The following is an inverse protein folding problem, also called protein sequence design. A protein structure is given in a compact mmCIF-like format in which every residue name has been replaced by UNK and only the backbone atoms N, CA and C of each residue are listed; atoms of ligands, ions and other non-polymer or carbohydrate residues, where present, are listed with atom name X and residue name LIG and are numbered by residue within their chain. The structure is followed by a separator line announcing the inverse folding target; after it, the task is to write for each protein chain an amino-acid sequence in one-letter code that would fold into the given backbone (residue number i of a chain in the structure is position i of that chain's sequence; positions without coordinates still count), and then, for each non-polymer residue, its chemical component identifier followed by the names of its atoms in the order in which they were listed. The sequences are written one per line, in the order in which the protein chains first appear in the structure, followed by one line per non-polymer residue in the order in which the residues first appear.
data_IF_165110770785
#
_entry.id   IF_165110770785
#
_cell.length_a   1.000
_cell.length_b   1.000
_cell.length_c   1.000
_cell.angle_alpha   90.00
_cell.angle_beta   90.00
_cell.angle_gamma   90.00
#
_symmetry.space_group_name_H-M   'P 1'
#
loop_
_entity.id
_entity.type
_entity.pdbx_description
1 polymer ?
2 polymer ?
3 water ?
#
# COMPACT_ATOMS: atom_id res chain seq x y z
N UNK A 1 23.21 -15.17 -7.13
CA UNK A 1 21.93 -14.97 -7.88
C UNK A 1 20.98 -14.01 -7.15
N UNK A 2 19.99 -13.45 -7.87
CA UNK A 2 18.99 -12.52 -7.29
C UNK A 2 18.47 -13.06 -6.00
N UNK A 3 19.04 -12.58 -4.93
CA UNK A 3 18.70 -13.03 -3.61
C UNK A 3 17.14 -13.22 -3.32
N UNK A 4 16.68 -14.46 -3.05
CA UNK A 4 15.26 -14.83 -2.74
C UNK A 4 14.98 -14.48 -1.29
N UNK A 5 14.36 -13.33 -1.08
CA UNK A 5 14.09 -12.86 0.26
C UNK A 5 12.62 -12.47 0.41
N UNK A 6 12.07 -12.60 1.63
CA UNK A 6 10.67 -12.22 1.80
C UNK A 6 10.58 -10.71 1.56
N UNK A 7 9.37 -10.20 1.35
CA UNK A 7 9.20 -8.77 1.11
C UNK A 7 9.08 -8.03 2.44
N UNK A 8 9.90 -6.99 2.63
CA UNK A 8 9.85 -6.22 3.88
C UNK A 8 8.63 -5.32 4.03
N UNK A 9 7.72 -5.36 3.06
CA UNK A 9 6.52 -4.53 3.12
C UNK A 9 5.23 -5.19 3.60
N UNK A 10 5.24 -6.50 3.82
CA UNK A 10 4.03 -7.18 4.27
C UNK A 10 4.03 -7.33 5.80
N UNK A 11 3.25 -6.48 6.47
CA UNK A 11 3.18 -6.48 7.92
C UNK A 11 2.06 -7.32 8.53
N UNK A 12 1.32 -8.04 7.69
CA UNK A 12 0.25 -8.87 8.20
C UNK A 12 -0.85 -8.05 8.85
N UNK A 13 -1.43 -8.58 9.92
CA UNK A 13 -2.52 -7.89 10.61
C UNK A 13 -2.06 -6.95 11.71
N UNK A 14 -2.09 -5.65 11.42
CA UNK A 14 -1.72 -4.62 12.38
C UNK A 14 -2.73 -3.50 12.25
N UNK A 15 -3.10 -2.87 13.37
CA UNK A 15 -4.07 -1.78 13.30
C UNK A 15 -3.61 -0.61 12.44
N UNK A 16 -4.59 0.11 11.89
CA UNK A 16 -4.35 1.28 11.05
C UNK A 16 -3.60 2.32 11.87
N UNK A 17 -3.83 2.31 13.18
CA UNK A 17 -3.19 3.25 14.09
C UNK A 17 -1.69 2.98 14.24
N UNK A 18 -1.31 1.72 14.39
CA UNK A 18 0.10 1.37 14.54
C UNK A 18 0.89 1.58 13.25
N UNK A 19 0.22 1.44 12.11
CA UNK A 19 0.87 1.63 10.81
C UNK A 19 1.15 3.12 10.60
N UNK A 20 0.22 3.96 11.04
CA UNK A 20 0.41 5.40 10.93
C UNK A 20 1.50 5.78 11.92
N UNK A 21 1.46 5.16 13.10
CA UNK A 21 2.43 5.44 14.14
C UNK A 21 3.83 5.06 13.68
N UNK A 22 3.93 3.96 12.95
CA UNK A 22 5.21 3.48 12.45
C UNK A 22 5.70 4.28 11.25
N UNK A 23 4.82 4.51 10.29
CA UNK A 23 5.17 5.25 9.08
C UNK A 23 5.45 6.75 9.27
N UNK A 24 4.88 7.36 10.30
CA UNK A 24 5.12 8.78 10.53
C UNK A 24 6.58 8.97 10.94
N UNK A 25 7.18 7.90 11.46
CA UNK A 25 8.58 7.93 11.88
C UNK A 25 9.53 7.70 10.71
N UNK A 26 8.99 7.36 9.54
CA UNK A 26 9.85 7.12 8.38
C UNK A 26 10.44 8.41 7.83
N UNK A 27 11.64 8.31 7.27
CA UNK A 27 12.34 9.48 6.74
C UNK A 27 11.89 9.94 5.36
N UNK A 28 11.46 9.01 4.53
CA UNK A 28 11.09 9.37 3.18
C UNK A 28 9.65 9.17 2.73
N UNK A 29 9.20 10.10 1.89
CA UNK A 29 7.87 10.07 1.32
C UNK A 29 7.80 8.86 0.40
N UNK A 30 6.73 8.08 0.54
CA UNK A 30 6.60 6.89 -0.28
C UNK A 30 6.79 5.66 0.58
N UNK A 31 7.39 5.84 1.75
CA UNK A 31 7.61 4.73 2.68
C UNK A 31 6.23 4.12 2.88
N UNK A 32 6.12 2.80 2.74
CA UNK A 32 4.82 2.15 2.83
C UNK A 32 4.86 0.73 3.39
N UNK A 33 3.67 0.14 3.47
CA UNK A 33 3.50 -1.22 3.94
C UNK A 33 2.11 -1.67 3.53
N UNK A 34 1.95 -2.98 3.37
CA UNK A 34 0.67 -3.57 3.02
C UNK A 34 0.23 -4.24 4.32
N UNK A 35 -1.02 -4.01 4.72
CA UNK A 35 -1.52 -4.61 5.95
C UNK A 35 -2.85 -5.28 5.68
N UNK A 36 -3.19 -6.26 6.51
CA UNK A 36 -4.45 -6.96 6.38
C UNK A 36 -5.44 -6.19 7.22
N UNK A 37 -6.41 -5.59 6.55
CA UNK A 37 -7.44 -4.79 7.21
C UNK A 37 -8.19 -5.54 8.29
N UNK A 38 -8.47 -4.88 9.41
CA UNK A 38 -9.24 -5.55 10.46
C UNK A 38 -10.67 -5.05 10.45
N UNK A 39 -10.97 -4.18 9.48
CA UNK A 39 -12.31 -3.63 9.31
C UNK A 39 -13.17 -4.61 8.52
N UNK A 40 -12.52 -5.53 7.81
CA UNK A 40 -13.20 -6.55 7.00
C UNK A 40 -12.19 -7.64 6.61
N UNK A 41 -12.50 -8.90 6.93
CA UNK A 41 -11.65 -10.06 6.64
C UNK A 41 -11.23 -10.26 5.19
N UNK A 42 -9.96 -10.56 4.99
CA UNK A 42 -9.46 -10.80 3.65
C UNK A 42 -9.16 -9.58 2.82
N UNK A 43 -9.35 -8.39 3.38
CA UNK A 43 -9.06 -7.18 2.62
C UNK A 43 -7.67 -6.68 2.98
N UNK A 44 -7.03 -6.00 2.04
CA UNK A 44 -5.71 -5.46 2.29
C UNK A 44 -5.77 -3.95 2.14
N UNK A 45 -4.88 -3.26 2.85
CA UNK A 45 -4.80 -1.82 2.79
C UNK A 45 -3.35 -1.44 2.56
N UNK A 46 -3.15 -0.32 1.87
CA UNK A 46 -1.81 0.18 1.57
C UNK A 46 -1.68 1.50 2.32
N UNK A 47 -0.68 1.60 3.19
CA UNK A 47 -0.46 2.82 3.95
C UNK A 47 0.85 3.45 3.49
N UNK A 48 0.79 4.72 3.10
CA UNK A 48 1.97 5.40 2.60
C UNK A 48 2.27 6.72 3.30
N UNK A 49 3.54 6.95 3.61
CA UNK A 49 3.94 8.20 4.23
C UNK A 49 4.06 9.28 3.17
N UNK A 50 3.55 10.46 3.49
CA UNK A 50 3.65 11.62 2.60
C UNK A 50 3.60 12.86 3.48
N UNK A 51 4.72 13.56 3.58
CA UNK A 51 4.77 14.75 4.41
C UNK A 51 4.59 14.33 5.85
N UNK A 52 3.77 15.06 6.60
CA UNK A 52 3.55 14.70 7.99
C UNK A 52 2.23 13.96 8.14
N UNK A 53 1.77 13.36 7.05
CA UNK A 53 0.54 12.58 7.04
C UNK A 53 0.89 11.18 6.57
N UNK A 54 -0.03 10.25 6.80
CA UNK A 54 0.12 8.88 6.33
C UNK A 54 -1.18 8.68 5.56
N UNK A 55 -1.07 8.30 4.30
CA UNK A 55 -2.25 8.06 3.47
C UNK A 55 -2.57 6.57 3.40
N UNK A 56 -3.86 6.25 3.40
CA UNK A 56 -4.32 4.88 3.35
C UNK A 56 -5.10 4.63 2.08
N UNK A 57 -4.73 3.58 1.35
CA UNK A 57 -5.39 3.19 0.11
C UNK A 57 -6.01 1.81 0.29
N UNK A 58 -7.25 1.65 -0.15
CA UNK A 58 -7.88 0.34 -0.04
C UNK A 58 -7.58 -0.48 -1.28
N UNK A 59 -7.13 -1.71 -1.08
CA UNK A 59 -6.84 -2.58 -2.21
C UNK A 59 -8.13 -3.26 -2.63
N UNK A 60 -8.60 -2.94 -3.82
CA UNK A 60 -9.84 -3.50 -4.32
C UNK A 60 -9.60 -4.75 -5.17
N UNK A 61 -10.64 -5.55 -5.33
CA UNK A 61 -10.56 -6.76 -6.14
C UNK A 61 -11.72 -6.78 -7.13
N UNK A 62 -11.50 -7.26 -8.35
CA UNK A 62 -12.57 -7.31 -9.34
C UNK A 62 -13.20 -8.69 -9.47
N UNK A 63 -14.09 -8.84 -10.44
CA UNK A 63 -14.78 -10.10 -10.66
C UNK A 63 -13.87 -11.29 -10.88
N UNK A 64 -12.69 -11.06 -11.45
CA UNK A 64 -11.75 -12.14 -11.72
C UNK A 64 -10.76 -12.36 -10.58
N UNK A 65 -10.82 -11.50 -9.57
CA UNK A 65 -9.92 -11.64 -8.44
C UNK A 65 -8.65 -10.79 -8.52
N UNK A 66 -8.48 -10.02 -9.59
CA UNK A 66 -7.29 -9.18 -9.71
C UNK A 66 -7.33 -8.05 -8.68
N UNK A 67 -6.17 -7.47 -8.38
CA UNK A 67 -6.09 -6.37 -7.42
C UNK A 67 -5.97 -5.04 -8.15
N UNK A 68 -6.41 -3.96 -7.51
CA UNK A 68 -6.32 -2.62 -8.10
C UNK A 68 -6.61 -1.50 -7.09
N UNK A 69 -6.17 -0.29 -7.43
CA UNK A 69 -6.39 0.87 -6.57
C UNK A 69 -7.28 1.86 -7.32
N UNK A 70 -7.00 2.04 -8.60
CA UNK A 70 -7.76 2.97 -9.42
C UNK A 70 -8.38 2.29 -10.65
N UNK A 71 -7.58 2.05 -11.69
CA UNK A 71 -8.12 1.39 -12.87
C UNK A 71 -7.29 0.23 -13.40
N UNK A 72 -5.96 0.34 -13.36
CA UNK A 72 -5.11 -0.75 -13.84
C UNK A 72 -5.18 -1.93 -12.87
N UNK A 73 -5.31 -3.14 -13.41
CA UNK A 73 -5.41 -4.36 -12.60
C UNK A 73 -4.09 -5.14 -12.51
N UNK A 74 -3.88 -5.81 -11.38
CA UNK A 74 -2.68 -6.61 -11.17
C UNK A 74 -3.06 -8.01 -10.68
N UNK A 75 -2.29 -9.02 -11.08
CA UNK A 75 -2.58 -10.39 -10.67
C UNK A 75 -2.08 -10.72 -9.26
N UNK A 76 -1.40 -9.77 -8.62
CA UNK A 76 -0.88 -10.01 -7.28
C UNK A 76 -0.59 -8.70 -6.55
N UNK A 77 -0.51 -8.77 -5.23
CA UNK A 77 -0.20 -7.59 -4.42
C UNK A 77 1.25 -7.22 -4.72
N UNK A 78 2.04 -8.22 -5.08
CA UNK A 78 3.44 -8.04 -5.40
C UNK A 78 3.61 -7.16 -6.64
N UNK A 79 2.81 -7.41 -7.68
CA UNK A 79 2.91 -6.63 -8.92
C UNK A 79 2.30 -5.25 -8.74
N UNK A 80 1.27 -5.14 -7.91
CA UNK A 80 0.64 -3.85 -7.64
C UNK A 80 1.68 -2.97 -6.95
N UNK A 81 2.30 -3.50 -5.90
CA UNK A 81 3.31 -2.75 -5.17
C UNK A 81 4.45 -2.29 -6.09
N UNK A 82 5.06 -3.22 -6.81
CA UNK A 82 6.16 -2.86 -7.70
C UNK A 82 5.75 -1.83 -8.76
N UNK A 83 4.54 -1.95 -9.28
CA UNK A 83 4.04 -1.00 -10.27
C UNK A 83 4.09 0.42 -9.73
N UNK A 84 3.60 0.61 -8.51
CA UNK A 84 3.58 1.94 -7.93
C UNK A 84 4.90 2.44 -7.39
N UNK A 85 5.98 1.76 -7.74
CA UNK A 85 7.29 2.22 -7.34
C UNK A 85 7.67 3.25 -8.41
N UNK A 86 7.14 3.06 -9.62
CA UNK A 86 7.42 3.96 -10.74
C UNK A 86 6.23 4.75 -11.33
N UNK A 87 5.04 4.54 -10.77
CA UNK A 87 3.82 5.26 -11.18
C UNK A 87 3.13 5.66 -9.88
N UNK A 88 2.74 6.92 -9.76
CA UNK A 88 2.12 7.43 -8.54
C UNK A 88 0.89 6.70 -8.00
N UNK A 89 0.84 6.52 -6.68
CA UNK A 89 -0.30 5.86 -6.03
C UNK A 89 -1.40 6.89 -5.78
N UNK A 90 -1.03 8.16 -5.90
CA UNK A 90 -1.95 9.27 -5.66
C UNK A 90 -2.43 10.00 -6.91
N UNK A 91 -3.65 10.53 -6.82
CA UNK A 91 -4.26 11.29 -7.91
C UNK A 91 -3.83 12.76 -7.81
N UNK A 92 -3.76 13.27 -6.59
CA UNK A 92 -3.42 14.67 -6.33
C UNK A 92 -1.94 15.06 -6.34
N UNK A 93 -1.05 14.12 -6.05
CA UNK A 93 0.38 14.42 -6.06
C UNK A 93 1.15 13.21 -6.56
N UNK A 94 2.41 13.44 -6.92
CA UNK A 94 3.25 12.35 -7.38
C UNK A 94 3.86 11.72 -6.13
N UNK A 95 3.43 10.51 -5.82
CA UNK A 95 3.92 9.78 -4.66
C UNK A 95 4.35 8.39 -5.13
N UNK A 96 5.65 8.14 -5.14
CA UNK A 96 6.18 6.85 -5.57
C UNK A 96 6.52 6.00 -4.35
N UNK A 97 6.08 4.75 -4.36
CA UNK A 97 6.35 3.85 -3.24
C UNK A 97 7.83 3.50 -3.13
N UNK A 98 8.36 3.53 -1.92
CA UNK A 98 9.75 3.16 -1.67
C UNK A 98 9.78 2.38 -0.37
N UNK A 99 10.73 1.45 -0.27
CA UNK A 99 10.85 0.60 0.91
C UNK A 99 11.18 1.31 2.21
N UNK A 100 10.62 0.81 3.30
CA UNK A 100 10.85 1.37 4.62
C UNK A 100 12.31 1.16 5.03
N UNK A 101 12.80 2.00 5.94
CA UNK A 101 14.18 1.92 6.40
C UNK A 101 14.32 2.36 7.85
N UNK B 3 -11.40 6.15 6.61
CA UNK B 3 -11.63 6.35 5.18
C UNK B 3 -10.38 6.04 4.38
N UNK B 4 -10.52 5.99 3.06
CA UNK B 4 -9.38 5.70 2.19
C UNK B 4 -9.28 6.76 1.09
N UNK B 5 -8.06 7.02 0.62
CA UNK B 5 -7.85 8.03 -0.42
C UNK B 5 -8.58 7.74 -1.72
N UNK B 6 -8.58 6.47 -2.13
CA UNK B 6 -9.24 6.07 -3.36
C UNK B 6 -10.69 5.61 -3.13
N UNK B 7 -11.59 5.94 -4.07
CA UNK B 7 -12.99 5.53 -3.92
C UNK B 7 -13.08 4.00 -3.89
N UNK B 8 -13.87 3.48 -2.96
CA UNK B 8 -14.01 2.03 -2.78
C UNK B 8 -15.13 1.35 -3.57
N UNK B 9 -15.93 2.14 -4.27
CA UNK B 9 -17.01 1.62 -5.13
C UNK B 9 -17.40 2.70 -6.12
#
# INVERSE_FOLDING_TARGET
GSHMKPHPWFFGKIPRAKAEEMLSKQRHDGAFLIRESESAPGDFSLSVKFGNDVQHFKVLRDGAGKYFLWVVKFNSLNELVDYHRSTSVSRNQQIFLRDIE
QNGYVNPTY
#
